data_IF_538971646477
#
_entry.id   IF_538971646477
#
_cell.length_a   1.000
_cell.length_b   1.000
_cell.length_c   1.000
_cell.angle_alpha   90.00
_cell.angle_beta   90.00
_cell.angle_gamma   90.00
#
_symmetry.space_group_name_H-M   'P 1'
#
loop_
_entity.id
_entity.type
_entity.pdbx_description
1 polymer ?
#
# COMPACT_ATOMS: atom_id res chain seq x y z
N UNK A 1 10.56 -9.65 -2.67
CA UNK A 1 10.46 -10.63 -1.22
C UNK A 1 8.98 -10.40 -0.84
N UNK A 2 8.72 -9.52 0.25
CA UNK A 2 7.98 -9.57 1.54
C UNK A 2 6.56 -9.12 0.66
N UNK A 3 5.98 -8.32 -0.56
CA UNK A 3 4.84 -8.31 -0.89
C UNK A 3 4.41 -10.49 -1.60
N UNK A 4 5.64 -10.23 -1.77
CA UNK A 4 4.98 -11.86 -2.31
C UNK A 4 4.47 -13.00 -1.40
N UNK A 5 5.33 -12.92 -0.65
CA UNK A 5 5.20 -13.71 1.21
C UNK A 5 3.90 -13.05 1.33
N UNK A 6 3.63 -12.33 1.69
CA UNK A 6 2.16 -11.60 2.05
C UNK A 6 0.91 -12.04 1.20
N UNK A 7 1.38 -11.94 0.38
CA UNK A 7 -0.38 -12.36 -1.26
C UNK A 7 -0.25 -13.91 -1.08
N UNK A 8 1.26 -14.45 -0.85
CA UNK A 8 0.87 -15.94 -1.14
C UNK A 8 0.51 -16.27 0.34
N UNK A 9 0.34 -15.49 1.41
CA UNK A 9 -0.26 -16.15 3.14
C UNK A 9 -1.38 -16.01 2.88
N UNK A 10 -2.20 -15.10 1.41
CA UNK A 10 -3.52 -15.39 1.29
C UNK A 10 -4.18 -15.10 2.63
N UNK A 11 -4.37 -14.33 4.08
CA UNK A 11 -4.68 -14.07 5.03
C UNK A 11 -5.63 -12.53 4.61
N UNK A 12 -6.72 -12.08 5.08
CA UNK A 12 -7.03 -10.88 4.79
C UNK A 12 -6.19 -9.64 5.40
N UNK A 13 -5.33 -9.52 6.44
CA UNK A 13 -4.32 -9.56 7.19
C UNK A 13 -3.38 -8.95 6.35
N UNK A 14 -3.09 -9.95 5.89
CA UNK A 14 -1.24 -10.05 4.76
C UNK A 14 -1.71 -8.92 3.38
N UNK A 15 -3.15 -9.57 3.29
CA UNK A 15 -3.32 -8.20 2.16
C UNK A 15 -3.09 -6.64 2.66
N UNK A 16 -4.18 -6.82 3.64
CA UNK A 16 -4.19 -5.04 4.06
C UNK A 16 -2.53 -4.98 4.46
N UNK A 17 -1.92 -5.82 5.06
CA UNK A 17 -0.18 -5.34 4.94
C UNK A 17 -0.01 -5.13 3.77
N UNK A 18 0.27 -6.01 3.10
CA UNK A 18 0.71 -5.92 1.59
C UNK A 18 0.09 -4.35 1.14
N UNK A 19 -0.96 -4.40 0.98
CA UNK A 19 -1.58 -2.70 0.30
C UNK A 19 -1.07 -1.70 1.53
N UNK A 20 -0.86 -1.72 2.32
CA UNK A 20 -0.15 -0.35 3.47
C UNK A 20 0.96 -0.38 3.09
N UNK A 21 1.74 -1.43 3.06
CA UNK A 21 3.32 -0.92 2.48
C UNK A 21 3.48 -0.72 0.59
N UNK A 22 2.36 -1.03 0.36
CA UNK A 22 2.20 -1.05 -1.39
C UNK A 22 2.13 1.33 -1.32
N UNK A 23 1.34 1.56 -0.35
CA UNK A 23 1.13 2.74 -0.01
C UNK A 23 2.24 3.31 0.37
N UNK A 24 2.95 2.93 1.08
CA UNK A 24 4.15 3.81 2.14
C UNK A 24 5.22 3.73 1.48
N UNK A 25 5.71 2.78 0.28
CA UNK A 25 6.61 2.66 -0.63
C UNK A 25 6.28 4.29 -1.76
N UNK A 26 4.62 4.22 -2.84
CA UNK A 26 4.63 5.05 -2.95
C UNK A 26 4.52 6.71 -2.83
N UNK A 27 3.93 6.76 -1.52
CA UNK A 27 3.88 7.79 -0.77
C UNK A 27 5.46 8.64 -0.71
N UNK A 28 6.40 7.50 0.16
CA UNK A 28 7.77 7.91 0.38
C UNK A 28 8.72 8.39 -1.42
N UNK A 29 7.75 7.82 -2.39
CA UNK A 29 8.89 8.36 -3.38
C UNK A 29 8.90 10.17 -3.23
N UNK A 30 8.19 10.65 -2.59
CA UNK A 30 8.14 12.00 -2.79
C UNK A 30 9.33 12.97 -1.89
N UNK A 31 9.81 12.41 -0.99
CA UNK A 31 10.95 12.53 0.07
C UNK A 31 12.04 12.21 -0.44
N UNK A 32 12.27 11.53 -1.88
CA UNK A 32 13.53 10.79 -1.88
C UNK A 32 13.78 11.76 -2.97
N UNK A 33 14.94 12.71 -3.05
CA UNK A 33 15.09 13.33 -4.59
C UNK A 33 16.40 12.52 -5.80
N UNK A 34 16.52 11.43 -5.17
CA UNK A 34 17.43 10.66 -6.70
C UNK A 34 16.19 10.02 -7.63
N UNK A 35 16.03 10.77 -8.71
CA UNK A 35 15.34 9.84 -9.74
C UNK A 35 15.25 8.36 -10.15
N UNK A 36 16.46 7.41 -9.42
CA UNK A 36 16.53 6.53 -9.55
C UNK A 36 15.61 5.70 -8.32
N UNK A 37 16.09 6.21 -7.27
CA UNK A 37 15.13 5.85 -5.86
C UNK A 37 13.44 5.59 -6.17
N UNK A 38 13.46 6.73 -6.62
CA UNK A 38 12.10 7.20 -6.66
C UNK A 38 11.12 6.44 -7.55
N UNK A 39 12.17 6.35 -8.87
CA UNK A 39 10.98 5.12 -9.74
C UNK A 39 10.94 3.64 -8.90
N UNK A 40 12.40 3.27 -8.59
CA UNK A 40 12.42 1.58 -7.93
C UNK A 40 11.21 1.98 -7.25
N UNK A 41 10.71 2.70 -5.84
CA UNK A 41 9.46 2.92 -5.18
C UNK A 41 7.86 3.15 -5.62
N UNK A 42 8.54 3.42 -6.57
CA UNK A 42 7.28 3.86 -7.72
C UNK A 42 6.64 2.31 -8.32
N UNK A 43 7.74 1.80 -8.60
CA UNK A 43 7.56 0.58 -9.54
C UNK A 43 7.05 -0.50 -8.65
N UNK A 44 7.77 -0.53 -7.36
CA UNK A 44 7.72 -1.64 -6.41
C UNK A 44 6.54 -1.53 -5.95
N UNK A 45 5.70 -0.53 -5.48
CA UNK A 45 4.54 -0.35 -5.27
C UNK A 45 2.94 -0.60 -5.87
N UNK A 46 3.34 -0.16 -7.27
CA UNK A 46 3.03 -0.38 -8.12
C UNK A 46 2.47 -2.19 -8.49
N UNK A 47 3.53 -2.70 -8.49
CA UNK A 47 3.66 -4.05 -8.60
C UNK A 47 3.08 -5.06 -7.80
N UNK A 48 3.25 -4.62 -6.67
CA UNK A 48 2.58 -5.31 -5.42
C UNK A 48 0.89 -4.56 -5.22
N UNK A 49 0.66 -3.66 -5.62
CA UNK A 49 -0.90 -3.62 -5.87
C UNK A 49 -1.32 -4.34 -6.85
N UNK A 50 -0.96 -4.53 -8.04
CA UNK A 50 -0.94 -5.30 -9.01
C UNK A 50 -0.94 -6.89 -8.73
N UNK A 51 -0.13 -7.47 -7.96
CA UNK A 51 0.15 -8.95 -6.71
C UNK A 51 -1.48 -8.90 -6.11
N UNK A 52 -1.58 -7.91 -5.75
CA UNK A 52 -2.97 -8.56 -4.82
C UNK A 52 -4.18 -8.27 -5.53
N UNK A 53 -4.15 -7.15 -6.33
CA UNK A 53 -5.23 -6.99 -7.27
C UNK A 53 -5.45 -8.58 -8.21
N UNK A 54 -4.76 -9.40 -8.53
CA UNK A 54 -4.49 -10.80 -9.33
C UNK A 54 -4.73 -11.21 -7.75
N UNK A 55 -4.48 -11.61 -6.96
CA UNK A 55 -4.80 -12.42 -5.64
C UNK A 55 -6.21 -12.36 -5.24
N UNK A 56 -6.64 -11.20 -5.06
CA UNK A 56 -7.99 -10.93 -4.26
C UNK A 56 -8.75 -11.13 -5.88
N UNK A 57 -8.73 -10.70 -7.31
CA UNK A 57 -9.62 -11.16 -8.65
C UNK A 57 -9.80 -12.72 -8.93
N UNK A 58 -8.40 -13.60 -8.28
CA UNK A 58 -8.78 -15.02 -8.65
C UNK A 58 -9.61 -15.44 -7.25
N UNK A 59 -9.59 -14.82 -6.13
CA UNK A 59 -9.86 -15.56 -4.95
C UNK A 59 -11.56 -15.14 -4.92
N UNK A 60 -12.45 -14.17 -4.85
CA UNK A 60 -13.33 -13.98 -5.69
C UNK A 60 -14.16 -13.97 -6.67
N UNK A 61 -13.61 -13.55 -7.80
CA UNK A 61 -14.06 -13.60 -8.97
C UNK A 61 -15.49 -12.41 -9.20
N UNK A 62 -16.29 -12.56 -10.29
CA UNK A 62 -17.19 -11.93 -10.22
C UNK A 62 -17.08 -10.07 -10.55
N UNK A 63 -18.27 -9.54 -10.32
CA UNK A 63 -18.15 -7.95 -10.01
C UNK A 63 -17.06 -7.25 -9.10
N UNK A 64 -16.72 -7.93 -8.13
CA UNK A 64 -15.98 -7.28 -6.60
C UNK A 64 -14.14 -7.10 -7.40
N UNK A 65 -14.01 -8.45 -8.31
CA UNK A 65 -12.96 -8.20 -8.80
C UNK A 65 -12.43 -7.14 -9.51
N UNK A 66 -13.42 -7.02 -10.69
CA UNK A 66 -13.59 -5.18 -11.21
C UNK A 66 -13.40 -4.43 -10.46
N UNK A 67 -13.99 -3.90 -9.28
CA UNK A 67 -14.12 -2.83 -8.23
C UNK A 67 -12.51 -3.06 -8.23
N UNK A 68 -11.72 -4.04 -7.10
CA UNK A 68 -10.39 -4.16 -6.79
C UNK A 68 -9.73 -3.37 -7.85
N UNK A 69 -9.91 -3.86 -8.95
CA UNK A 69 -8.83 -3.79 -10.28
C UNK A 69 -9.03 -2.11 -10.35
N UNK A 70 -10.19 -1.35 -10.60
CA UNK A 70 -10.82 -0.49 -10.78
C UNK A 70 -10.21 0.69 -9.59
N UNK A 71 -10.15 0.29 -8.72
CA UNK A 71 -9.56 0.95 -7.19
C UNK A 71 -7.80 0.93 -7.40
N UNK A 72 -7.45 -0.17 -7.82
CA UNK A 72 -6.01 -0.12 -8.21
C UNK A 72 -5.71 0.86 -9.56
N UNK A 73 -6.56 0.88 -10.31
CA UNK A 73 -6.19 1.69 -11.63
C UNK A 73 -6.05 3.29 -11.18
N UNK A 74 -6.90 3.56 -10.51
CA UNK A 74 -7.48 5.28 -9.90
C UNK A 74 -6.57 5.28 -8.81
N UNK A 75 -5.61 4.53 -8.17
CA UNK A 75 -4.72 4.39 -6.84
C UNK A 75 -3.73 4.93 -8.09
N UNK A 76 -3.12 3.89 -8.95
CA UNK A 76 -2.23 4.09 -10.31
C UNK A 76 -2.18 5.48 -10.11
N UNK A 77 -3.34 5.78 -11.08
CA UNK A 77 -3.46 7.25 -11.83
C UNK A 77 -3.38 8.46 -10.46
N UNK A 78 -3.70 8.66 -9.29
CA UNK A 78 -3.15 9.61 -8.63
C UNK A 78 -2.11 9.45 -8.67
N UNK A 79 -1.27 8.21 -8.43
CA UNK A 79 0.48 8.42 -7.80
C UNK A 79 0.75 9.02 -8.82
N UNK A 80 0.36 8.63 -10.33
CA UNK A 80 1.39 8.90 -11.66
C UNK A 80 0.79 11.00 -11.74
N UNK A 81 -0.32 11.39 -11.61
CA UNK A 81 -0.81 12.29 -11.59
C UNK A 81 -0.33 13.37 -10.92
N UNK A 82 -0.34 13.05 -9.25
CA UNK A 82 0.48 13.75 -8.58
C UNK A 82 2.08 14.10 -8.76
N UNK A 83 2.55 12.91 -9.42
CA UNK A 83 4.23 13.05 -9.72
C UNK A 83 4.40 13.41 -10.89
N UNK A 84 3.21 13.91 -11.83
CA UNK A 84 3.86 15.13 -13.05
C UNK A 84 3.18 16.41 -12.56
N UNK A 85 1.88 16.26 -11.59
CA UNK A 85 1.65 17.69 -10.95
C UNK A 85 2.75 18.51 -10.44
N UNK A 86 3.16 17.96 -9.87
CA UNK A 86 3.77 18.67 -8.30
C UNK A 86 4.86 19.43 -8.90
N UNK A 87 5.50 19.09 -10.18
CA UNK A 87 6.35 20.18 -11.08
C UNK A 87 5.97 21.75 -10.62
N UNK A 88 4.82 21.21 -11.61
CA UNK A 88 4.32 22.91 -11.80
C UNK A 88 2.93 23.21 -11.47
N UNK A 89 2.36 22.27 -9.78
CA UNK A 89 1.65 23.15 -9.18
C UNK A 89 2.31 23.09 -8.05
N UNK A 90 1.69 24.54 -7.33
CA UNK A 90 1.77 24.73 -6.37
C UNK A 90 1.24 24.52 -5.35
N UNK A 91 1.13 23.06 -4.94
CA UNK A 91 -0.02 22.41 -3.86
C UNK A 91 -0.16 23.43 -2.42
N UNK A 92 -1.03 24.00 -2.12
CA UNK A 92 -1.46 24.76 -0.57
C UNK A 92 -0.53 24.06 0.20
N UNK A 93 0.16 24.66 1.45
CA UNK A 93 0.45 24.04 2.60
C UNK A 93 -0.53 22.84 2.93
N UNK A 94 -1.55 23.11 3.13
CA UNK A 94 -2.58 22.46 3.49
C UNK A 94 -2.60 20.59 2.91
N UNK A 95 -1.83 20.37 1.88
CA UNK A 95 -2.06 19.64 0.86
C UNK A 95 -0.73 18.51 1.16
N UNK A 96 0.60 19.19 1.08
CA UNK A 96 1.81 19.28 1.95
C UNK A 96 1.56 18.47 3.32
N UNK A 97 0.93 18.99 4.89
CA UNK A 97 0.88 18.77 5.65
C UNK A 97 -0.10 17.31 5.64
N UNK A 98 -1.24 17.56 5.04
CA UNK A 98 -2.05 16.45 4.39
C UNK A 98 -1.45 14.83 4.39
N UNK A 99 -0.55 15.08 3.24
CA UNK A 99 -0.15 13.79 2.80
C UNK A 99 1.11 13.30 4.36
N UNK A 100 2.07 14.32 4.49
CA UNK A 100 2.83 13.55 5.77
C UNK A 100 1.89 13.35 6.74
N UNK A 101 0.79 13.70 7.12
CA UNK A 101 -0.09 12.99 7.95
C UNK A 101 -0.29 11.28 7.74
N UNK A 102 -0.94 11.46 6.65
CA UNK A 102 -1.07 10.19 5.69
C UNK A 102 0.06 9.12 5.83
N UNK A 103 1.16 9.73 5.51
CA UNK A 103 2.34 8.66 5.27
C UNK A 103 2.82 8.72 6.72
N UNK A 104 2.89 9.34 7.59
CA UNK A 104 3.52 8.58 9.06
C UNK A 104 2.01 7.67 9.41
N UNK A 105 1.18 7.89 9.14
CA UNK A 105 -0.28 7.00 9.72
C UNK A 105 -0.34 5.76 9.56
N UNK A 106 0.27 5.65 8.15
CA UNK A 106 0.46 4.44 7.06
C UNK A 106 1.83 3.62 7.40
N UNK A 107 2.40 4.18 7.73
CA UNK A 107 3.74 3.59 8.25
C UNK A 107 3.69 3.53 10.24
N UNK A 108 2.71 4.08 11.06
CA UNK A 108 2.67 3.60 12.36
C UNK A 108 1.86 2.34 12.15
N UNK A 109 0.69 2.17 11.08
CA UNK A 109 -0.05 1.02 10.65
C UNK A 109 0.48 -0.47 10.75
N UNK A 110 1.94 -0.32 10.02
CA UNK A 110 2.82 -1.53 9.15
C UNK A 110 3.10 -1.84 10.75
N UNK A 111 3.20 -1.62 12.05
CA UNK A 111 3.60 -2.68 12.97
C UNK A 111 2.44 -3.20 13.59
N UNK A 112 1.08 -2.63 14.10
CA UNK A 112 -0.14 -3.81 14.15
C UNK A 112 -0.19 -4.60 13.19
N UNK A 113 -0.16 -4.26 12.01
CA UNK A 113 -0.12 -5.40 10.67
C UNK A 113 0.58 -6.39 11.07
N UNK A 114 1.67 -6.34 10.85
CA UNK A 114 2.95 -6.72 11.44
C UNK A 114 2.58 -8.17 11.79
N UNK A 115 2.02 -7.43 13.37
CA UNK A 115 1.73 -8.20 14.46
C UNK A 115 0.88 -9.47 14.62
N UNK A 116 -0.34 -9.28 13.84
CA UNK A 116 -1.72 -9.94 12.86
C UNK A 116 -1.07 -10.69 12.31
N UNK A 117 -0.20 -10.27 11.10
CA UNK A 117 0.18 -11.04 10.34
C UNK A 117 1.02 -12.40 11.05
N UNK A 118 1.75 -11.85 12.37
CA UNK A 118 2.66 -13.22 12.88
C UNK A 118 1.80 -13.69 13.68
N UNK A 119 0.15 -13.49 13.64
CA UNK A 119 -0.72 -14.41 14.87
C UNK A 119 -0.27 -14.05 15.98
N UNK A 120 -0.10 -12.99 16.51
CA UNK A 120 0.36 -12.13 17.97
C UNK A 120 -0.70 -11.98 18.85
N UNK A 121 -1.54 -11.63 18.16
CA UNK A 121 -2.91 -11.49 18.87
C UNK A 121 -3.90 -12.37 19.09
N UNK A 122 -3.97 -13.42 18.00
CA UNK A 122 -4.81 -14.80 18.54
C UNK A 122 -3.88 -15.33 19.45
N UNK A 123 -2.12 -15.62 19.57
CA UNK A 123 -1.48 -15.97 20.66
C UNK A 123 -1.99 -15.23 22.34
N UNK A 124 -2.03 -13.45 22.37
CA UNK A 124 -2.06 -13.58 23.68
C UNK A 124 -3.62 -13.43 23.36
N UNK A 125 -4.76 -14.05 23.19
CA UNK A 125 -5.77 -13.85 23.45
C UNK A 125 -6.38 -15.76 23.43
N UNK A 126 -5.07 -16.37 22.85
CA UNK A 126 -5.10 -18.18 23.24
C UNK A 126 -4.57 -18.05 24.98
N UNK A 127 -3.97 -17.30 25.54
CA UNK A 127 -3.50 -17.22 27.13
C UNK A 127 -4.51 -16.71 27.70
N UNK A 128 -5.52 -16.29 27.29
CA UNK A 128 -6.44 -16.22 28.50
C UNK A 128 -7.65 -17.23 28.75
N UNK A 129 -7.92 -18.07 27.87
CA UNK A 129 -9.11 -19.59 27.15
C UNK A 129 -9.56 -18.75 26.79
#
# INVERSE_FOLDING_TARGET
>A
GAHALLVADGRWIAVVMSVVLALTQLMRARVFQGVGQRLWLLLVGMAALGAVAVAVGVGVGGVTSVAVVLGLLWTAMIVVGMGVWLPNGRPSPFWGRAADILEWALIVALVPLALGVLEVYAWVRGLSG
#
